data_IF_484589255395
#
_entry.id   IF_484589255395
#
_cell.length_a   1.000
_cell.length_b   1.000
_cell.length_c   1.000
_cell.angle_alpha   90.00
_cell.angle_beta   90.00
_cell.angle_gamma   90.00
#
_symmetry.space_group_name_H-M   'P 1'
#
loop_
_entity.id
_entity.type
_entity.pdbx_description
1 polymer ?
#
# COMPACT_ATOMS: atom_id res chain seq x y z
N UNK A 1 -1.11 3.62 -27.46
CA UNK A 1 -2.16 2.96 -27.33
C UNK A 1 -3.04 3.97 -26.17
N UNK A 2 -4.18 3.21 -26.47
CA UNK A 2 -5.59 4.24 -25.61
C UNK A 2 -5.80 3.20 -23.92
N UNK A 3 -4.62 2.28 -23.53
CA UNK A 3 -4.82 1.92 -22.54
C UNK A 3 -3.48 1.71 -21.82
N UNK A 4 -3.67 1.05 -20.50
CA UNK A 4 -2.39 0.93 -19.84
C UNK A 4 -2.86 -0.42 -18.96
N UNK A 5 -1.51 -0.82 -18.51
CA UNK A 5 -2.01 -1.71 -17.41
C UNK A 5 -1.02 -1.02 -15.39
N UNK A 6 -2.50 -2.02 -15.10
CA UNK A 6 -1.66 -1.85 -13.20
C UNK A 6 -1.52 -3.36 -12.83
N UNK A 7 -0.34 -3.71 -12.58
CA UNK A 7 -0.27 -5.06 -11.82
C UNK A 7 0.37 -4.96 -10.41
N UNK A 8 -0.80 -6.25 -9.86
CA UNK A 8 -0.10 -6.41 -8.49
C UNK A 8 1.23 -7.09 -8.60
N UNK A 9 1.79 -7.35 -8.08
CA UNK A 9 3.44 -7.79 -7.82
C UNK A 9 3.33 -9.29 -6.72
N UNK A 10 2.71 -9.25 -5.67
CA UNK A 10 2.76 -10.12 -5.08
C UNK A 10 1.06 -11.25 -5.06
N UNK A 11 1.45 -12.36 -5.57
CA UNK A 11 0.46 -13.45 -5.98
C UNK A 11 0.33 -13.16 -7.59
N UNK A 12 0.72 -12.07 -8.81
CA UNK A 12 0.17 -12.03 -10.01
C UNK A 12 1.93 -12.06 -10.76
N UNK A 13 3.25 -11.58 -10.37
CA UNK A 13 4.48 -11.72 -10.90
C UNK A 13 5.22 -12.75 -9.85
N UNK A 14 4.98 -12.50 -8.72
CA UNK A 14 5.91 -13.59 -7.92
C UNK A 14 5.19 -13.79 -6.62
N UNK A 15 5.41 -15.50 -5.72
CA UNK A 15 5.44 -15.94 -4.91
C UNK A 15 6.42 -16.00 -3.68
N UNK A 16 6.00 -14.93 -3.02
CA UNK A 16 7.20 -14.78 -2.01
C UNK A 16 8.72 -14.12 -2.48
N UNK A 17 9.68 -15.19 -3.01
CA UNK A 17 10.85 -14.53 -3.59
C UNK A 17 10.88 -15.23 -5.10
N UNK A 18 10.08 -16.05 -5.17
CA UNK A 18 9.57 -17.14 -6.29
C UNK A 18 9.11 -16.59 -7.81
N UNK A 19 9.41 -16.36 -8.85
CA UNK A 19 9.04 -15.72 -10.00
C UNK A 19 7.52 -16.50 -10.39
N UNK A 20 6.59 -15.87 -10.66
CA UNK A 20 5.42 -16.67 -11.27
C UNK A 20 6.00 -17.19 -13.05
N UNK A 21 6.41 -18.45 -13.32
CA UNK A 21 6.58 -18.79 -14.35
C UNK A 21 5.80 -17.90 -15.86
N UNK A 22 4.52 -17.42 -16.01
CA UNK A 22 4.41 -16.55 -16.86
C UNK A 22 4.31 -15.19 -17.00
N UNK A 23 4.84 -14.73 -15.82
CA UNK A 23 5.41 -13.30 -16.07
C UNK A 23 6.45 -13.01 -16.63
N UNK A 24 7.73 -13.73 -17.16
CA UNK A 24 8.25 -13.36 -17.81
C UNK A 24 8.06 -13.63 -19.06
N UNK A 25 7.40 -14.62 -19.68
CA UNK A 25 6.49 -14.36 -20.86
C UNK A 25 5.68 -13.56 -20.81
N UNK A 26 4.27 -13.00 -20.16
CA UNK A 26 4.04 -11.79 -20.34
C UNK A 26 4.81 -10.93 -20.37
N UNK A 27 5.59 -9.96 -20.10
CA UNK A 27 6.48 -9.58 -20.18
C UNK A 27 7.27 -9.14 -21.48
N UNK A 28 7.43 -10.10 -21.69
CA UNK A 28 8.47 -9.82 -23.05
C UNK A 28 7.05 -9.89 -24.48
N UNK A 29 5.75 -9.20 -23.88
CA UNK A 29 5.01 -9.29 -25.15
C UNK A 29 4.88 -7.98 -25.03
N UNK A 30 5.22 -7.13 -23.54
CA UNK A 30 4.83 -5.75 -23.44
C UNK A 30 5.71 -4.89 -23.87
N UNK A 31 7.03 -5.48 -24.58
CA UNK A 31 8.36 -4.46 -24.74
C UNK A 31 8.44 -5.14 -26.40
N UNK A 32 9.57 -4.12 -26.83
CA UNK A 32 9.84 -4.35 -28.08
C UNK A 32 11.46 -4.54 -27.99
N UNK A 33 11.61 -4.90 -29.08
CA UNK A 33 13.44 -5.20 -29.58
C UNK A 33 14.12 -4.74 -28.40
N UNK A 34 13.83 -3.38 -28.35
CA UNK A 34 14.71 -2.62 -27.15
C UNK A 34 14.36 -2.36 -25.93
N UNK A 35 13.37 -3.34 -25.62
CA UNK A 35 12.95 -3.22 -24.06
C UNK A 35 12.43 -2.72 -23.72
N UNK A 36 11.86 -1.52 -24.76
CA UNK A 36 10.68 -0.15 -24.58
C UNK A 36 9.03 -0.94 -24.13
N UNK A 37 8.77 -0.24 -23.09
CA UNK A 37 7.28 -0.81 -22.95
C UNK A 37 6.16 -0.07 -24.19
N UNK A 38 5.47 -0.80 -25.07
CA UNK A 38 4.73 -0.66 -25.75
C UNK A 38 3.53 -0.25 -25.32
N UNK A 39 3.07 0.11 -23.85
CA UNK A 39 2.05 0.52 -23.62
C UNK A 39 2.76 0.73 -22.21
N UNK A 40 1.68 1.88 -21.33
CA UNK A 40 1.89 2.13 -20.07
C UNK A 40 1.87 1.54 -19.38
N UNK A 41 2.43 0.86 -17.96
CA UNK A 41 2.41 -0.02 -17.27
C UNK A 41 3.05 0.49 -15.96
N UNK A 42 2.21 0.55 -14.91
CA UNK A 42 2.35 0.78 -13.62
C UNK A 42 2.77 -0.62 -12.31
N UNK A 43 3.26 -0.99 -11.86
CA UNK A 43 3.57 -2.10 -10.74
C UNK A 43 3.28 -1.18 -9.39
N UNK A 44 2.12 -1.94 -9.16
CA UNK A 44 1.09 -1.49 -7.76
C UNK A 44 0.97 -2.31 -6.53
N UNK A 45 1.99 -1.89 -5.45
CA UNK A 45 2.15 -2.91 -4.47
C UNK A 45 1.78 -2.22 -3.14
N UNK A 46 0.93 -3.20 -2.43
CA UNK A 46 0.80 -2.47 -0.77
C UNK A 46 1.99 -2.73 0.12
N UNK A 47 3.16 -3.10 -0.35
CA UNK A 47 4.58 -3.55 0.18
C UNK A 47 5.13 -2.09 0.70
N UNK A 48 5.65 -1.76 1.50
CA UNK A 48 5.86 -0.49 2.04
C UNK A 48 7.09 -0.14 2.73
N UNK A 49 8.16 -1.53 2.12
CA UNK A 49 9.33 -1.77 3.35
C UNK A 49 10.40 -1.75 2.72
N UNK A 50 10.93 -0.73 1.41
CA UNK A 50 11.71 -0.14 0.65
C UNK A 50 11.51 1.14 -0.69
N UNK A 51 12.90 1.66 -1.21
CA UNK A 51 12.54 1.90 -1.91
C UNK A 51 11.99 1.82 -3.27
N UNK A 52 11.06 2.71 -4.28
CA UNK A 52 10.67 2.37 -5.92
C UNK A 52 12.02 1.97 -6.82
N UNK A 53 12.81 2.60 -6.76
CA UNK A 53 14.31 1.99 -6.98
C UNK A 53 14.81 0.58 -6.78
N UNK A 54 14.92 0.31 -5.70
CA UNK A 54 14.79 -1.34 -5.03
C UNK A 54 13.96 -1.90 -6.15
N UNK A 55 12.84 -1.71 -5.54
CA UNK A 55 11.68 -2.86 -6.27
C UNK A 55 11.62 -2.67 -7.50
N UNK A 56 12.15 -1.71 -8.46
CA UNK A 56 12.62 -2.05 -9.97
C UNK A 56 13.55 -2.56 -10.19
N UNK A 57 14.78 -2.57 -9.48
CA UNK A 57 15.64 -3.56 -9.86
C UNK A 57 15.26 -4.62 -9.99
N UNK A 58 14.85 -5.68 -8.76
CA UNK A 58 14.30 -6.85 -8.54
C UNK A 58 13.24 -7.05 -9.46
N UNK A 59 12.39 -6.46 -10.05
CA UNK A 59 11.67 -6.64 -11.03
C UNK A 59 11.96 -6.70 -12.32
N UNK A 60 12.99 -5.50 -12.74
CA UNK A 60 14.10 -5.54 -14.34
C UNK A 60 14.23 -7.03 -14.40
N UNK A 61 15.54 -7.72 -12.74
CA UNK A 61 16.02 -9.12 -13.02
C UNK A 61 14.85 -10.18 -12.82
N UNK A 62 13.67 -10.08 -12.58
CA UNK A 62 12.62 -11.11 -12.34
C UNK A 62 11.87 -11.33 -13.69
N UNK A 63 11.71 -10.07 -14.37
CA UNK A 63 11.09 -10.27 -15.39
C UNK A 63 12.09 -10.06 -16.72
N UNK A 64 13.10 -9.68 -16.33
CA UNK A 64 14.18 -9.82 -17.66
C UNK A 64 13.97 -8.57 -19.02
N UNK A 65 12.81 -7.21 -18.19
CA UNK A 65 12.39 -6.15 -19.21
C UNK A 65 13.05 -5.41 -18.21
N UNK A 66 13.49 -4.15 -18.83
CA UNK A 66 13.94 -2.71 -17.80
C UNK A 66 12.83 -1.69 -17.26
N UNK A 67 12.85 -2.04 -15.92
CA UNK A 67 11.44 -1.38 -15.15
C UNK A 67 12.17 -0.27 -14.78
N UNK A 68 11.53 1.10 -14.88
CA UNK A 68 12.14 2.50 -13.78
C UNK A 68 11.21 2.75 -12.90
N UNK A 69 11.89 2.85 -11.33
CA UNK A 69 11.53 3.62 -10.79
C UNK A 69 9.66 3.78 -10.46
N UNK A 70 9.64 4.55 -11.84
CA UNK A 70 8.88 5.62 -12.12
C UNK A 70 7.34 4.97 -12.49
N UNK A 71 8.04 3.58 -12.76
CA UNK A 71 6.68 2.24 -13.07
C UNK A 71 6.04 1.81 -11.97
N UNK A 72 6.90 2.01 -11.04
CA UNK A 72 6.32 0.86 -9.68
C UNK A 72 5.84 2.09 -8.62
N UNK A 73 4.91 1.81 -8.11
CA UNK A 73 4.19 2.31 -7.06
C UNK A 73 4.07 1.48 -5.36
N UNK A 74 5.03 1.43 -4.66
CA UNK A 74 4.76 1.34 -3.32
C UNK A 74 3.77 1.64 -2.52
N UNK A 75 3.46 1.35 -1.58
CA UNK A 75 2.45 1.44 -0.63
C UNK A 75 1.99 3.36 0.06
N UNK A 76 3.73 3.83 0.09
CA UNK A 76 3.58 5.22 0.41
C UNK A 76 4.01 5.59 -0.58
N UNK A 77 3.93 5.53 -1.69
CA UNK A 77 4.29 6.35 -3.15
C UNK A 77 2.82 7.52 -3.56
N UNK A 78 1.90 7.31 -2.75
CA UNK A 78 1.06 8.53 -3.07
C UNK A 78 1.07 9.53 -2.14
N UNK A 79 2.09 9.41 -1.01
CA UNK A 79 2.51 10.83 -0.19
C UNK A 79 3.47 11.71 -0.90
N UNK A 80 3.67 11.56 -1.94
CA UNK A 80 3.72 12.08 -3.37
C UNK A 80 3.34 13.63 -3.00
N UNK A 81 2.01 13.38 -2.99
CA UNK A 81 1.28 14.20 -3.33
C UNK A 81 0.48 15.01 -1.91
N UNK A 82 0.92 14.84 -0.98
CA UNK A 82 0.67 14.93 0.33
C UNK A 82 1.92 16.79 0.74
N UNK A 83 1.87 17.23 -0.15
CA UNK A 83 2.98 18.38 0.15
C UNK A 83 3.36 19.13 1.51
N UNK A 84 1.70 19.28 1.86
CA UNK A 84 1.57 20.05 3.17
C UNK A 84 2.16 19.38 4.34
N UNK A 85 2.56 18.19 4.28
CA UNK A 85 2.97 17.65 5.30
C UNK A 85 5.26 17.51 5.35
N UNK A 86 5.13 17.85 3.51
CA UNK A 86 6.38 17.77 3.72
C UNK A 86 7.64 18.08 4.59
N UNK A 87 7.34 19.94 4.72
CA UNK A 87 8.31 20.73 5.57
C UNK A 87 7.56 20.34 6.71
N UNK A 88 7.39 19.41 7.63
CA UNK A 88 6.86 19.42 8.95
C UNK A 88 7.58 18.34 9.40
N UNK A 89 7.48 18.51 10.57
CA UNK A 89 7.81 17.62 11.35
C UNK A 89 7.13 16.13 11.51
N UNK A 90 7.38 15.17 11.30
CA UNK A 90 6.44 14.10 11.18
C UNK A 90 7.27 12.73 11.58
N UNK A 91 6.26 11.97 13.04
CA UNK A 91 6.85 10.91 13.08
C UNK A 91 6.71 9.62 11.57
N UNK A 92 7.82 9.17 12.21
CA UNK A 92 7.46 8.02 10.66
C UNK A 92 7.81 6.73 11.43
N UNK A 93 7.07 5.40 11.38
CA UNK A 93 6.75 3.85 11.79
C UNK A 93 6.64 2.83 10.53
N UNK A 94 7.20 1.83 10.21
CA UNK A 94 7.05 1.19 9.74
C UNK A 94 8.59 0.09 9.53
N UNK A 95 8.67 -0.44 8.05
CA UNK A 95 10.01 -1.39 7.74
C UNK A 95 11.28 -0.88 6.85
N UNK A 96 12.16 -1.31 7.01
CA UNK A 96 13.07 -0.46 5.88
C UNK A 96 13.67 0.56 6.35
N UNK A 97 14.36 1.25 5.64
CA UNK A 97 15.03 2.35 5.66
C UNK A 97 14.42 3.62 5.40
N UNK A 98 13.61 3.47 6.40
CA UNK A 98 12.38 4.83 6.91
C UNK A 98 13.12 6.03 6.68
N UNK A 99 13.83 6.92 6.69
CA UNK A 99 14.32 7.88 6.50
C UNK A 99 14.60 8.71 4.99
N UNK A 100 15.08 6.99 4.47
CA UNK A 100 15.80 7.14 2.39
C UNK A 100 14.28 7.07 1.73
N UNK A 101 12.96 6.51 2.39
CA UNK A 101 11.97 6.83 2.27
C UNK A 101 11.34 7.74 1.88
N UNK A 102 11.32 8.34 3.26
CA UNK A 102 10.80 9.77 3.37
C UNK A 102 10.92 10.79 3.16
N UNK A 103 12.69 10.67 3.14
CA UNK A 103 13.22 12.28 1.85
C UNK A 103 12.95 11.67 0.34
N UNK A 104 13.05 10.46 0.05
CA UNK A 104 12.53 10.55 -1.67
C UNK A 104 10.99 10.80 -2.08
N UNK A 105 10.14 10.90 -0.95
CA UNK A 105 8.95 11.46 -0.69
C UNK A 105 8.37 12.41 -0.87
N UNK A 106 9.79 13.36 -0.22
CA UNK A 106 9.83 14.69 -0.23
C UNK A 106 9.99 15.31 1.03
N UNK A 107 9.86 14.13 2.42
CA UNK A 107 9.44 14.81 3.75
C UNK A 107 11.07 15.69 3.99
N UNK A 108 11.01 16.77 4.67
CA UNK A 108 12.15 17.30 4.83
C UNK A 108 12.76 17.12 6.53
N UNK A 109 11.40 16.61 7.44
CA UNK A 109 11.85 16.67 8.81
C UNK A 109 11.25 15.41 9.33
N UNK A 110 11.50 13.82 8.82
CA UNK A 110 11.05 12.65 9.46
C UNK A 110 11.60 12.47 10.72
N UNK A 111 11.15 11.98 11.84
CA UNK A 111 11.53 11.31 13.40
C UNK A 111 11.09 9.58 13.16
N UNK A 112 12.12 8.93 13.41
CA UNK A 112 11.78 7.11 13.31
C UNK A 112 11.00 6.99 14.55
N UNK A 113 10.80 6.27 14.64
CA UNK A 113 10.03 5.68 16.29
C UNK A 113 11.63 5.52 17.07
N UNK A 114 13.08 4.65 16.45
CA UNK A 114 14.04 4.99 16.82
C UNK A 114 14.51 5.84 17.58
N UNK A 115 14.90 7.25 16.31
CA UNK A 115 14.85 8.62 17.07
C UNK A 115 14.26 9.28 18.21
N UNK A 116 12.66 8.82 18.24
CA UNK A 116 11.94 8.91 19.45
C UNK A 116 11.87 8.60 20.68
N UNK A 117 12.77 6.76 20.23
CA UNK A 117 13.02 6.45 21.58
C UNK A 117 14.23 6.80 22.45
N UNK A 118 15.50 7.10 21.81
CA UNK A 118 16.36 7.25 22.10
C UNK A 118 16.14 9.04 22.89
N UNK A 119 15.80 10.05 22.16
CA UNK A 119 15.68 10.93 23.00
C UNK A 119 14.79 11.09 23.78
N UNK A 120 13.67 10.44 24.20
CA UNK A 120 12.84 10.01 25.30
C UNK A 120 13.00 8.94 25.62
N UNK A 121 14.39 8.42 26.38
CA UNK A 121 14.29 6.71 26.73
C UNK A 121 13.38 6.37 27.60
N UNK A 122 12.43 7.44 28.16
CA UNK A 122 11.90 6.85 29.43
C UNK A 122 10.36 6.17 28.66
N UNK A 123 9.84 6.74 27.84
CA UNK A 123 8.86 6.68 27.34
C UNK A 123 8.85 5.31 26.70
N UNK A 124 9.48 4.53 26.37
CA UNK A 124 9.77 2.98 26.07
C UNK A 124 10.20 2.68 26.96
N UNK A 125 9.27 2.39 27.86
CA UNK A 125 9.72 1.76 29.19
C UNK A 125 9.50 -0.10 29.26
N UNK A 126 8.51 -0.40 28.44
CA UNK A 126 8.67 -1.92 28.04
C UNK A 126 9.32 -2.65 27.83
N UNK A 127 10.89 -2.42 27.06
CA UNK A 127 12.25 -2.73 27.33
C UNK A 127 13.07 -2.82 28.82
N UNK A 128 12.70 -3.57 29.25
CA UNK A 128 13.35 -3.38 30.56
C UNK A 128 15.04 -3.52 30.88
N UNK A 129 15.31 -3.73 30.11
CA UNK A 129 16.95 -3.89 29.67
C UNK A 129 17.45 -2.25 29.65
N UNK A 130 16.99 -1.49 28.72
CA UNK A 130 16.60 -0.07 28.88
C UNK A 130 16.41 1.14 29.81
N UNK A 131 16.04 0.36 31.04
CA UNK A 131 15.79 1.17 32.14
C UNK A 131 17.15 1.59 32.84
N UNK A 132 18.24 0.81 32.76
CA UNK A 132 19.14 0.32 34.12
C UNK A 132 20.20 2.03 33.78
N UNK A 133 20.09 2.64 33.01
CA UNK A 133 21.36 4.00 32.54
C UNK A 133 21.38 5.16 32.23
N UNK A 134 19.68 5.80 32.48
CA UNK A 134 19.33 6.86 32.35
C UNK A 134 19.66 8.28 33.01
N UNK A 135 21.24 9.17 32.91
CA UNK A 135 21.41 9.85 33.20
C UNK A 135 21.04 11.22 32.34
N UNK A 136 19.82 12.04 33.11
CA UNK A 136 19.71 13.11 32.73
C UNK A 136 19.17 13.69 30.96
N UNK A 137 17.61 14.02 31.31
CA UNK A 137 16.88 14.76 30.13
C UNK A 137 18.06 16.02 29.56
N UNK A 138 18.37 15.71 28.26
CA UNK A 138 17.48 16.64 27.23
C UNK A 138 16.47 17.10 26.34
N UNK A 139 16.26 18.44 26.85
CA UNK A 139 14.84 19.14 26.53
C UNK A 139 14.97 19.17 25.14
N UNK A 140 14.56 17.88 24.20
CA UNK A 140 14.07 18.17 22.94
C UNK A 140 12.87 18.11 22.61
N UNK A 141 12.22 19.26 22.55
CA UNK A 141 11.44 19.73 22.33
C UNK A 141 10.49 20.06 20.88
N UNK A 142 10.70 19.08 20.71
CA UNK A 142 10.00 19.18 18.77
C UNK A 142 8.75 18.49 18.93
N UNK A 143 7.71 19.18 18.27
CA UNK A 143 6.51 19.57 18.02
C UNK A 143 6.31 18.50 16.84
N UNK A 144 5.71 17.09 17.26
CA UNK A 144 5.32 16.30 15.91
C UNK A 144 4.08 17.13 15.38
N UNK A 145 3.99 16.94 13.76
CA UNK A 145 2.77 17.58 13.34
C UNK A 145 1.66 16.43 12.73
N UNK A 146 2.45 15.27 12.50
CA UNK A 146 1.62 13.88 11.94
C UNK A 146 2.26 12.54 12.70
N UNK A 147 1.46 11.80 12.59
CA UNK A 147 2.04 10.29 11.88
C UNK A 147 1.98 9.76 10.47
N UNK A 148 3.24 9.73 10.51
CA UNK A 148 2.88 8.56 8.62
C UNK A 148 3.02 7.38 9.21
N UNK A 149 2.39 6.11 8.90
CA UNK A 149 2.50 4.65 9.32
C UNK A 149 2.56 4.31 7.92
N UNK A 150 3.85 3.86 7.44
CA UNK A 150 4.53 3.54 6.16
C UNK A 150 4.08 1.73 5.99
N UNK A 151 3.75 0.98 7.04
CA UNK A 151 3.20 -0.45 6.95
C UNK A 151 3.77 -0.85 8.68
N UNK A 152 3.68 -2.37 8.62
CA UNK A 152 4.19 -2.96 9.62
C UNK A 152 5.11 -2.63 10.17
N UNK A 153 5.81 -2.32 11.61
CA UNK A 153 6.74 -1.80 11.98
C UNK A 153 6.96 -3.41 13.17
N UNK A 154 9.08 -3.55 13.32
CA UNK A 154 8.66 -4.42 14.28
C UNK A 154 8.86 -3.90 15.56
N UNK A 155 8.79 -5.07 17.16
CA UNK A 155 8.53 -4.14 18.00
C UNK A 155 7.01 -3.41 18.39
N UNK A 156 6.45 -3.72 18.65
CA UNK A 156 4.65 -3.87 18.10
C UNK A 156 4.46 -2.47 19.57
N UNK A 157 5.05 -3.75 20.54
CA UNK A 157 4.76 -2.68 21.85
C UNK A 157 5.53 -1.39 21.71
N UNK A 158 6.37 -1.36 21.28
CA UNK A 158 7.08 0.45 21.31
C UNK A 158 6.32 1.01 20.41
N UNK A 159 6.00 0.68 19.41
CA UNK A 159 5.41 1.49 18.39
C UNK A 159 4.25 1.65 18.69
N UNK A 160 3.45 1.02 19.37
CA UNK A 160 1.89 1.20 19.93
C UNK A 160 2.03 1.96 20.80
N UNK A 161 3.11 1.87 21.83
CA UNK A 161 3.34 3.06 23.06
C UNK A 161 3.60 4.39 22.60
N UNK A 162 4.66 4.79 21.28
CA UNK A 162 4.81 5.60 21.42
C UNK A 162 4.58 6.54 20.40
N UNK A 163 3.71 6.11 19.56
CA UNK A 163 2.69 6.49 18.56
C UNK A 163 1.30 6.78 19.74
N UNK A 164 0.78 6.27 20.58
CA UNK A 164 -0.50 6.66 21.42
C UNK A 164 0.43 7.89 22.06
N UNK A 165 1.88 8.04 22.64
CA UNK A 165 2.14 8.80 23.59
C UNK A 165 2.15 10.09 22.78
N UNK A 166 2.33 10.22 21.60
CA UNK A 166 2.43 11.26 20.20
C UNK A 166 0.59 11.78 20.40
N UNK A 167 -0.37 11.25 19.89
CA UNK A 167 -1.13 11.36 19.72
C UNK A 167 -2.02 12.00 20.78
N UNK A 168 -1.56 11.26 22.31
CA UNK A 168 -2.26 11.84 23.88
C UNK A 168 -1.64 12.73 24.21
N UNK A 169 -0.18 13.48 23.32
CA UNK A 169 0.16 14.89 23.54
C UNK A 169 0.00 16.17 22.87
N UNK A 170 -0.84 15.45 21.59
CA UNK A 170 -0.90 16.53 20.54
C UNK A 170 0.57 16.23 19.56
N UNK A 171 1.61 15.93 19.75
CA UNK A 171 2.89 15.88 18.99
C UNK A 171 3.93 16.17 20.09
N UNK A 172 4.08 16.45 21.43
CA UNK A 172 4.41 16.92 22.60
C UNK A 172 4.67 15.45 23.39
N UNK A 173 6.06 14.20 23.37
CA UNK A 173 5.56 13.50 23.86
C UNK A 173 6.04 13.35 25.19
N UNK A 174 6.87 14.44 25.83
CA UNK A 174 7.12 14.57 27.16
C UNK A 174 6.18 15.11 28.11
N UNK A 175 5.44 15.64 27.02
CA UNK A 175 4.15 16.31 28.41
C UNK A 175 3.03 15.70 28.63
N UNK A 176 2.53 15.89 29.84
CA UNK A 176 1.44 14.64 30.31
C UNK A 176 0.05 14.74 28.86
N UNK A 177 -0.64 13.30 28.98
CA UNK A 177 -1.76 13.35 27.98
C UNK A 177 -2.55 14.28 28.42
N UNK A 178 -3.42 15.03 27.25
CA UNK A 178 -4.50 16.17 27.69
C UNK A 178 -5.69 15.07 26.36
N UNK A 179 -6.25 15.10 26.94
CA UNK A 179 -7.51 14.32 26.53
C UNK A 179 -8.59 15.22 25.75
N UNK A 180 -8.30 16.61 25.55
CA UNK A 180 -8.93 17.41 25.12
C UNK A 180 -8.97 17.86 23.51
N UNK A 181 -7.66 17.22 22.95
CA UNK A 181 -8.01 17.53 21.88
C UNK A 181 -8.16 16.29 20.89
N UNK A 182 -9.30 16.55 20.31
CA UNK A 182 -9.97 15.38 19.47
C UNK A 182 -10.50 16.06 18.09
N UNK A 183 -10.19 15.99 16.95
CA UNK A 183 -9.41 14.39 16.54
C UNK A 183 -8.20 14.86 16.93
N UNK A 184 -7.23 14.06 17.22
CA UNK A 184 -5.34 13.72 17.44
C UNK A 184 -5.00 14.71 16.09
N UNK A 185 -3.67 14.95 16.52
CA UNK A 185 -2.95 15.25 15.29
C UNK A 185 -3.17 14.47 13.96
N UNK A 186 -2.83 14.63 12.66
CA UNK A 186 -3.18 13.97 11.99
C UNK A 186 -2.06 12.22 11.38
N UNK A 187 -3.45 11.56 11.66
CA UNK A 187 -2.27 9.51 10.77
C UNK A 187 -2.49 9.51 9.83
N UNK A 188 -1.83 9.10 8.95
CA UNK A 188 -1.44 8.87 7.58
C UNK A 188 -0.87 7.51 7.44
N UNK A 189 -1.63 6.85 7.33
CA UNK A 189 -1.59 4.69 6.90
C UNK A 189 -1.30 4.46 5.34
N UNK A 190 -0.41 4.07 5.11
CA UNK A 190 0.08 3.35 3.78
C UNK A 190 -0.40 2.00 3.13
N UNK A 191 -0.57 1.17 4.68
CA UNK A 191 -1.01 -0.06 3.72
C UNK A 191 -2.09 -0.83 4.92
N UNK A 192 -3.26 -0.88 4.53
CA UNK A 192 -4.55 -1.47 5.32
C UNK A 192 -4.55 -2.79 5.01
N UNK A 193 -3.53 -3.59 4.70
CA UNK A 193 -4.01 -5.54 4.53
C UNK A 193 -3.93 -5.69 5.70
N UNK A 194 -5.15 -6.45 6.16
CA UNK A 194 -5.25 -7.02 7.28
C UNK A 194 -4.21 -8.35 7.37
N UNK A 195 -4.33 -8.70 6.49
CA UNK A 195 -3.36 -10.08 6.02
C UNK A 195 -2.68 -9.91 4.69
N UNK A 196 -1.73 -10.88 4.73
CA UNK A 196 -0.89 -10.93 3.47
C UNK A 196 0.24 -12.33 3.00
N UNK A 197 -0.05 -12.42 1.79
CA UNK A 197 0.83 -14.25 1.34
C UNK A 197 2.06 -14.23 1.09
N UNK A 198 2.84 -15.07 1.75
CA UNK A 198 3.76 -15.14 2.15
C UNK A 198 4.52 -16.34 1.36
N UNK A 199 5.22 -17.43 2.19
CA UNK A 199 5.95 -18.36 2.20
C UNK A 199 5.25 -19.53 2.87
N UNK A 200 4.83 -19.35 3.54
CA UNK A 200 3.87 -19.98 4.50
C UNK A 200 2.56 -20.46 3.82
N UNK A 201 1.95 -21.39 4.27
CA UNK A 201 0.89 -22.17 3.88
C UNK A 201 -0.37 -20.95 4.04
N UNK A 202 -0.41 -20.45 5.40
CA UNK A 202 -1.34 -19.38 6.25
C UNK A 202 -0.90 -17.99 5.64
N UNK A 203 -1.94 -17.56 5.52
CA UNK A 203 -1.49 -15.82 5.79
C UNK A 203 -0.82 -15.03 6.76
N UNK A 204 -0.14 -13.98 6.81
CA UNK A 204 1.02 -13.44 7.64
C UNK A 204 0.31 -12.16 8.12
N UNK A 205 -0.06 -12.04 9.25
CA UNK A 205 -0.46 -10.49 9.88
C UNK A 205 0.12 -9.37 9.10
N UNK A 206 -0.44 -8.27 8.38
CA UNK A 206 0.10 -7.31 7.85
C UNK A 206 -0.54 -5.95 8.62
N UNK A 207 0.26 -4.70 8.01
CA UNK A 207 -0.33 -3.40 8.56
C UNK A 207 -1.60 -2.96 9.08
N UNK A 208 -2.39 -3.89 8.39
CA UNK A 208 -3.75 -3.35 9.10
C UNK A 208 -4.29 -4.14 10.31
N UNK A 209 -3.70 -5.63 10.68
CA UNK A 209 -3.39 -5.82 11.83
C UNK A 209 -2.75 -4.95 12.64
N UNK A 210 -1.73 -4.31 12.69
CA UNK A 210 -0.91 -3.37 13.36
C UNK A 210 -2.34 -1.84 14.06
N UNK A 211 -2.67 -1.53 12.84
CA UNK A 211 -3.91 -0.62 12.60
C UNK A 211 -4.80 -0.93 13.73
N UNK A 212 -5.45 -2.26 13.61
CA UNK A 212 -6.26 -2.65 14.56
C UNK A 212 -6.07 -2.35 16.23
N UNK A 213 -4.46 -3.07 16.46
CA UNK A 213 -3.94 -3.03 17.62
C UNK A 213 -3.83 -1.75 17.88
N UNK A 214 -3.44 -0.52 17.24
CA UNK A 214 -3.36 0.66 17.42
C UNK A 214 -4.66 1.67 17.86
N UNK A 215 -5.93 1.23 17.15
CA UNK A 215 -7.27 1.46 17.36
C UNK A 215 -7.61 1.51 18.03
N UNK A 216 -7.48 -0.05 18.75
CA UNK A 216 -8.31 -0.41 19.75
C UNK A 216 -7.66 -0.27 21.13
N UNK A 217 -6.55 0.25 21.40
CA UNK A 217 -6.03 0.29 22.47
C UNK A 217 -5.97 2.06 22.90
N UNK A 218 -6.19 3.05 21.50
CA UNK A 218 -6.86 4.36 21.24
C UNK A 218 -8.46 4.55 21.91
N UNK A 219 -8.55 3.78 21.53
CA UNK A 219 -10.27 3.41 22.09
C UNK A 219 -10.28 3.53 23.33
N UNK A 220 -9.55 2.22 23.81
CA UNK A 220 -9.76 2.05 25.35
C UNK A 220 -8.97 2.53 26.86
N UNK A 221 -8.21 3.83 26.30
CA UNK A 221 -7.55 4.73 26.80
C UNK A 221 -8.44 5.84 26.98
N UNK A 222 -9.40 6.62 25.54
CA UNK A 222 -9.72 7.55 25.46
C UNK A 222 -11.03 7.48 25.35
N UNK A 223 -11.50 6.43 24.98
CA UNK A 223 -12.96 6.38 24.66
C UNK A 223 -13.79 6.94 23.52
N UNK A 224 -12.64 7.81 22.36
CA UNK A 224 -12.75 8.05 21.03
C UNK A 224 -12.08 6.68 19.71
N UNK A 225 -12.76 6.93 18.62
CA UNK A 225 -11.93 6.37 17.52
C UNK A 225 -11.31 7.24 16.98
N UNK A 226 -10.21 6.38 16.89
CA UNK A 226 -8.55 6.78 16.09
C UNK A 226 -9.14 7.35 14.81
N UNK A 227 -9.06 8.58 14.19
CA UNK A 227 -9.24 9.55 13.46
C UNK A 227 -8.08 9.38 11.83
N UNK A 228 -7.92 8.74 11.05
CA UNK A 228 -6.99 8.62 9.72
C UNK A 228 -7.64 10.06 9.13
N UNK A 229 -6.41 10.54 8.69
CA UNK A 229 -6.38 11.60 8.01
C UNK A 229 -6.27 11.37 6.20
N UNK A 230 -5.63 10.30 6.20
CA UNK A 230 -5.67 9.38 5.16
C UNK A 230 -5.21 8.02 5.31
N UNK A 231 -6.00 7.65 3.94
CA UNK A 231 -5.74 5.95 4.25
C UNK A 231 -5.28 5.39 2.46
N UNK A 232 -4.34 5.14 2.63
CA UNK A 232 -3.95 4.77 1.41
C UNK A 232 -3.25 3.13 0.95
N UNK A 233 -2.71 2.93 -0.26
CA UNK A 233 -2.55 1.31 -0.51
C UNK A 233 -4.00 0.84 -0.93
N UNK A 234 -3.81 0.12 -1.45
CA UNK A 234 -5.05 -0.78 -2.42
C UNK A 234 -5.99 -0.96 -1.20
N UNK A 235 -7.38 -1.23 -1.13
CA UNK A 235 -8.31 -0.81 -2.29
C UNK A 235 -8.02 1.02 -2.06
N UNK A 236 -7.97 1.56 -1.73
CA UNK A 236 -8.03 3.30 -1.78
C UNK A 236 -8.24 3.72 -2.95
N UNK A 237 -8.58 4.85 -3.12
CA UNK A 237 -9.14 5.63 -4.38
C UNK A 237 -7.73 6.48 -4.27
N UNK A 238 -7.09 7.01 -3.75
CA UNK A 238 -5.71 7.68 -3.62
C UNK A 238 -4.55 6.76 -4.60
N UNK A 239 -4.72 5.90 -3.73
CA UNK A 239 -3.66 4.59 -4.68
C UNK A 239 -4.22 4.24 -6.12
N UNK A 240 -4.80 4.27 -6.85
CA UNK A 240 -5.57 4.49 -8.25
C UNK A 240 -5.34 5.56 -8.47
N UNK A 241 -6.34 6.85 -8.00
CA UNK A 241 -5.97 8.43 -8.92
C UNK A 241 -3.91 8.72 -8.88
N UNK A 242 -3.25 8.27 -7.92
CA UNK A 242 -1.67 8.14 -8.38
C UNK A 242 -1.11 7.17 -9.26
N UNK A 243 -1.79 6.20 -9.34
CA UNK A 243 -1.48 5.30 -10.28
C UNK A 243 -1.99 5.49 -11.79
N UNK A 244 -3.22 6.28 -11.81
CA UNK A 244 -3.56 6.85 -13.08
C UNK A 244 -2.61 7.95 -13.49
N UNK A 245 -2.22 8.95 -12.50
CA UNK A 245 -1.35 10.22 -12.60
C UNK A 245 0.17 9.49 -13.49
N UNK A 246 0.63 8.21 -12.82
CA UNK A 246 2.36 8.11 -13.28
C UNK A 246 1.83 7.39 -14.55
N UNK A 247 0.74 6.64 -14.86
CA UNK A 247 0.07 6.07 -16.57
C UNK A 247 0.19 7.07 -17.99
N UNK A 248 -0.43 8.43 -17.11
CA UNK A 248 -0.81 9.71 -17.95
C UNK A 248 0.92 10.22 -18.32
N UNK A 249 1.69 10.40 -17.25
CA UNK A 249 2.72 10.67 -16.80
C UNK A 249 4.14 9.74 -17.96
N UNK A 250 3.83 8.46 -17.96
CA UNK A 250 4.60 7.79 -18.73
C UNK A 250 3.91 8.09 -20.43
N UNK A 251 2.41 8.14 -20.38
CA UNK A 251 2.14 8.49 -21.71
C UNK A 251 2.79 9.88 -22.17
N UNK A 252 2.86 10.46 -21.52
CA UNK A 252 3.72 11.77 -22.39
C UNK A 252 4.64 12.47 -22.41
N UNK A 253 5.78 11.20 -21.35
CA UNK A 253 7.46 11.34 -21.71
C UNK A 253 7.28 10.08 -23.11
N UNK A 254 6.60 9.40 -23.37
CA UNK A 254 6.55 8.23 -24.65
C UNK A 254 6.21 9.14 -25.89
N UNK A 255 5.51 10.30 -25.50
CA UNK A 255 4.72 11.26 -26.58
C UNK A 255 3.38 10.57 -27.02
N UNK A 256 3.01 9.45 -26.51
CA UNK A 256 1.77 8.76 -27.20
C UNK A 256 0.71 10.24 -27.18
N UNK A 257 0.00 9.98 -28.51
CA UNK A 257 -1.09 11.01 -29.11
C UNK A 257 -2.34 10.91 -28.35
N UNK A 258 -2.52 9.33 -28.29
CA UNK A 258 -4.42 8.99 -27.88
C UNK A 258 -4.20 9.10 -26.49
N UNK A 259 -5.40 9.59 -25.88
CA UNK A 259 -5.46 9.54 -24.34
C UNK A 259 -5.65 7.97 -24.05
N UNK A 260 -5.22 7.68 -22.54
CA UNK A 260 -5.36 6.44 -21.82
C UNK A 260 -6.46 6.60 -21.36
N UNK A 261 -7.76 5.78 -22.05
CA UNK A 261 -9.24 5.31 -21.71
C UNK A 261 -9.03 4.48 -21.04
N UNK A 262 -8.22 3.29 -20.76
CA UNK A 262 -8.69 2.14 -20.32
C UNK A 262 -7.72 1.51 -19.57
N UNK A 263 -7.93 1.51 -18.31
CA UNK A 263 -6.51 1.01 -17.58
C UNK A 263 -7.33 -0.56 -17.13
N UNK A 264 -6.63 -1.49 -16.98
CA UNK A 264 -6.34 -2.71 -17.08
C UNK A 264 -5.59 -3.52 -15.62
N UNK A 265 -6.22 -3.48 -14.17
CA UNK A 265 -5.58 -3.84 -13.02
C UNK A 265 -5.88 -4.89 -13.11
N UNK A 266 -4.57 -5.85 -13.20
CA UNK A 266 -3.96 -7.26 -13.12
C UNK A 266 -4.19 -7.71 -11.62
N UNK A 267 -4.59 -8.31 -11.15
CA UNK A 267 -4.39 -9.06 -9.37
C UNK A 267 -4.99 -9.91 -9.02
N UNK A 268 -4.43 -10.23 -7.52
CA UNK A 268 -4.94 -12.07 -6.96
C UNK A 268 -6.00 -11.96 -5.92
N UNK A 269 -6.21 -10.70 -5.51
CA UNK A 269 -7.15 -10.45 -4.43
C UNK A 269 -8.40 -9.71 -4.44
N UNK A 270 -9.34 -10.39 -4.55
CA UNK A 270 -11.07 -9.99 -4.76
C UNK A 270 -10.71 -8.49 -3.62
N UNK A 271 -10.27 -8.46 -2.48
CA UNK A 271 -10.99 -7.71 -1.54
C UNK A 271 -9.94 -6.46 -1.66
N UNK A 272 -9.01 -6.05 -2.55
CA UNK A 272 -7.79 -5.67 -2.54
C UNK A 272 -7.27 -4.53 -4.36
N UNK A 273 -7.36 -5.55 -5.19
CA UNK A 273 -7.29 -5.19 -6.36
C UNK A 273 -8.90 -5.53 -7.54
N UNK A 274 -9.39 -6.33 -7.22
CA UNK A 274 -11.00 -6.20 -7.67
C UNK A 274 -11.44 -5.37 -7.17
N UNK A 275 -11.65 -4.98 -5.63
CA UNK A 275 -12.70 -4.28 -5.00
C UNK A 275 -11.78 -2.45 -5.06
N UNK A 276 -10.61 -2.59 -5.71
CA UNK A 276 -9.65 -0.97 -5.43
C UNK A 276 -10.44 -0.99 -7.42
N UNK A 277 -10.24 -1.50 -8.01
CA UNK A 277 -10.63 -1.24 -9.67
C UNK A 277 -11.71 -0.64 -9.67
N UNK A 278 -12.86 -1.36 -8.95
CA UNK A 278 -14.32 -1.32 -9.10
C UNK A 278 -14.65 -0.20 -8.35
N UNK A 279 -14.01 0.16 -7.22
CA UNK A 279 -14.11 1.10 -6.52
C UNK A 279 -13.94 2.83 -7.87
N UNK A 280 -12.93 2.46 -8.25
CA UNK A 280 -12.28 3.34 -9.14
C UNK A 280 -13.74 3.60 -10.29
N UNK A 281 -13.87 2.57 -10.73
CA UNK A 281 -14.83 2.43 -11.95
C UNK A 281 -15.80 3.64 -11.44
N UNK A 282 -16.65 2.64 -10.08
CA UNK A 282 -18.08 3.59 -10.02
C UNK A 282 -17.70 4.73 -9.80
N UNK A 283 -16.78 5.38 -9.03
CA UNK A 283 -16.39 6.95 -9.05
C UNK A 283 -15.97 7.93 -10.30
N UNK A 284 -16.17 7.40 -11.48
CA UNK A 284 -16.10 7.98 -12.81
C UNK A 284 -16.92 9.08 -13.08
N UNK A 285 -17.91 10.07 -12.00
CA UNK A 285 -18.24 10.82 -12.33
C UNK A 285 -17.77 12.19 -12.52
N UNK A 286 -16.62 12.03 -12.31
CA UNK A 286 -15.28 12.89 -12.94
C UNK A 286 -15.00 12.72 -14.33
N UNK A 287 -15.49 13.36 -15.50
CA UNK A 287 -15.55 13.46 -16.66
C UNK A 287 -14.42 12.98 -17.43
N UNK A 288 -13.24 12.81 -16.87
CA UNK A 288 -11.36 12.82 -17.54
C UNK A 288 -10.55 11.42 -17.16
N UNK A 289 -11.29 10.88 -16.30
CA UNK A 289 -10.61 9.41 -15.72
C UNK A 289 -11.14 8.47 -16.88
N UNK A 290 -9.66 7.79 -16.73
CA UNK A 290 -9.41 6.62 -17.21
C UNK A 290 -10.36 5.64 -16.84
N UNK A 291 -11.14 5.04 -17.56
CA UNK A 291 -12.06 3.75 -17.33
C UNK A 291 -10.90 2.41 -16.24
N UNK A 292 -11.30 1.73 -15.58
CA UNK A 292 -10.75 0.93 -14.65
C UNK A 292 -11.47 -0.85 -14.90
N UNK A 293 -10.91 -1.44 -15.28
CA UNK A 293 -11.70 -2.99 -15.57
C UNK A 293 -10.11 -4.12 -14.83
N UNK A 294 -11.18 -4.72 -14.39
CA UNK A 294 -10.25 -5.39 -13.00
C UNK A 294 -10.39 -7.31 -13.86
N UNK A 295 -8.99 -7.91 -13.78
CA UNK A 295 -8.57 -9.40 -14.27
C UNK A 295 -8.04 -9.56 -13.38
N UNK A 296 -9.08 -10.82 -12.64
CA UNK A 296 -8.63 -11.80 -11.30
C UNK A 296 -7.32 -12.59 -12.13
N UNK A 297 -6.11 -12.76 -11.82
CA UNK A 297 -5.65 -14.07 -11.81
C UNK A 297 -5.78 -14.97 -10.90
N UNK A 298 -5.75 -16.25 -11.06
CA UNK A 298 -5.45 -17.28 -10.18
C UNK A 298 -4.25 -17.93 -9.37
N UNK A 299 -2.90 -17.13 -9.06
CA UNK A 299 -1.87 -17.47 -9.27
C UNK A 299 -1.61 -17.07 -7.74
N UNK A 300 -3.00 -16.70 -7.00
CA UNK A 300 -2.46 -15.85 -5.97
C UNK A 300 -3.10 -15.86 -4.52
N UNK A 301 -3.82 -14.91 -4.09
CA UNK A 301 -4.72 -15.21 -2.43
C UNK A 301 -6.32 -15.89 -3.34
N UNK A 302 -6.27 -15.26 -3.97
CA UNK A 302 -7.73 -16.31 -5.31
C UNK A 302 -7.46 -17.61 -5.93
N UNK A 303 -7.50 -18.67 -5.53
CA UNK A 303 -7.23 -19.98 -6.28
C UNK A 303 -8.53 -20.74 -6.31
N UNK A 304 -8.89 -21.11 -7.11
CA UNK A 304 -10.27 -21.64 -8.30
C UNK A 304 -9.90 -23.39 -7.64
N UNK A 305 -8.95 -23.88 -7.41
CA UNK A 305 -8.49 -25.31 -6.64
C UNK A 305 -8.69 -25.47 -5.48
N UNK A 306 -8.28 -24.67 -4.51
CA UNK A 306 -8.69 -24.41 -2.99
C UNK A 306 -10.13 -25.18 -2.99
N UNK A 307 -9.85 -26.45 -2.11
CA UNK A 307 -11.00 -27.10 -1.73
C UNK A 307 -12.25 -26.86 -0.75
N UNK A 308 -13.03 -25.57 -1.19
CA UNK A 308 -13.69 -25.57 -0.37
C UNK A 308 -14.59 -26.29 0.82
N UNK A 309 -14.13 -25.44 1.97
CA UNK A 309 -14.67 -26.89 2.93
C UNK A 309 -16.19 -26.60 3.18
N UNK A 310 -16.36 -28.32 2.99
CA UNK A 310 -17.81 -28.72 2.61
C UNK A 310 -19.05 -27.96 3.68
N UNK A 311 -18.68 -27.48 4.89
CA UNK A 311 -19.67 -26.30 5.34
C UNK A 311 -19.96 -25.08 5.05
N UNK A 312 -19.88 -24.41 4.24
CA UNK A 312 -20.04 -22.95 3.65
C UNK A 312 -21.40 -22.78 3.11
N UNK A 313 -22.15 -23.63 2.97
CA UNK A 313 -23.30 -23.49 2.56
C UNK A 313 -23.91 -21.69 3.75
N UNK A 314 -23.68 -21.83 5.15
CA UNK A 314 -23.72 -20.82 5.76
C UNK A 314 -22.54 -19.56 5.65
N UNK A 315 -21.56 -19.46 4.73
CA UNK A 315 -20.73 -18.75 4.49
C UNK A 315 -20.75 -18.03 3.47
N UNK A 316 -21.42 -17.99 2.23
CA UNK A 316 -21.54 -16.76 1.35
C UNK A 316 -22.36 -15.66 2.28
N UNK A 317 -23.03 -15.62 3.35
CA UNK A 317 -23.82 -14.57 3.70
C UNK A 317 -23.09 -13.96 5.11
N UNK A 318 -21.93 -14.74 5.32
CA UNK A 318 -20.66 -14.46 6.42
C UNK A 318 -19.62 -14.49 6.32
N UNK A 319 -19.38 -13.63 4.88
CA UNK A 319 -17.90 -13.54 4.27
C UNK A 319 -17.62 -11.97 5.66
N UNK A 320 -16.53 -12.41 6.25
CA UNK A 320 -15.94 -11.22 7.03
C UNK A 320 -15.04 -10.33 6.75
N UNK A 321 -15.56 -8.97 6.42
CA UNK A 321 -14.83 -7.73 6.03
C UNK A 321 -13.48 -7.93 6.77
N UNK A 322 -12.44 -8.23 5.58
CA UNK A 322 -11.10 -8.16 6.28
C UNK A 322 -10.72 -6.46 6.31
N UNK A 323 -11.57 -5.79 5.53
CA UNK A 323 -10.96 -4.04 4.81
C UNK A 323 -10.94 -3.49 6.33
N UNK A 324 -10.57 -2.16 6.01
CA UNK A 324 -10.46 -1.35 6.81
C UNK A 324 -11.57 -0.83 7.49
N UNK A 325 -12.23 -0.45 8.67
CA UNK A 325 -13.52 -0.10 9.30
C UNK A 325 -13.94 1.20 8.34
N UNK A 326 -12.95 1.84 8.28
CA UNK A 326 -13.17 3.37 7.12
C UNK A 326 -13.66 2.95 6.02
N UNK A 327 -13.70 1.86 5.52
CA UNK A 327 -14.09 1.36 4.14
C UNK A 327 -15.51 0.74 4.44
N UNK A 328 -16.66 1.69 4.11
CA UNK A 328 -17.93 0.81 4.32
C UNK A 328 -17.37 -0.63 2.35
N UNK A 329 -17.54 -1.74 2.87
CA UNK A 329 -18.02 -2.63 2.32
C UNK A 329 -19.05 -3.19 1.26
N UNK A 330 -19.01 -3.10 0.08
CA UNK A 330 -19.80 -3.08 -0.94
C UNK A 330 -19.56 -4.67 -1.97
N UNK A 331 -20.12 -5.20 -1.51
CA UNK A 331 -20.06 -6.79 -2.17
C UNK A 331 -20.35 -6.90 -3.72
N UNK A 332 -20.71 -5.86 -4.45
CA UNK A 332 -20.70 -5.43 -5.36
C UNK A 332 -19.98 -5.30 -5.91
N UNK A 333 -18.98 -4.67 -5.37
CA UNK A 333 -17.79 -4.33 -5.85
C UNK A 333 -16.52 -5.54 -5.53
N UNK A 334 -16.92 -6.69 -5.29
CA UNK A 334 -16.10 -8.03 -5.28
C UNK A 334 -16.06 -8.93 -6.49
N UNK A 335 -16.50 -8.76 -7.61
CA UNK A 335 -16.90 -9.04 -8.73
C UNK A 335 -16.48 -8.78 -9.74
N UNK A 336 -15.11 -9.79 -10.25
CA UNK A 336 -14.11 -9.55 -11.03
C UNK A 336 -14.84 -8.56 -12.63
N UNK A 337 -14.20 -8.15 -13.68
CA UNK A 337 -14.53 -8.49 -15.32
C UNK A 337 -14.23 -9.60 -16.01
N UNK A 338 -13.43 -10.13 -15.29
CA UNK A 338 -12.35 -11.19 -15.54
C UNK A 338 -11.84 -11.84 -15.20
N UNK A 339 -11.63 -13.35 -15.49
CA UNK A 339 -10.82 -14.20 -14.70
C UNK A 339 -10.34 -14.81 -15.64
N UNK A 340 -8.87 -14.95 -15.09
CA UNK A 340 -7.68 -16.19 -15.90
C UNK A 340 -7.00 -16.60 -14.93
N UNK A 341 -6.08 -17.55 -15.71
CA UNK A 341 -5.24 -18.71 -15.02
C UNK A 341 -4.55 -17.66 -14.31
N UNK A 342 -3.47 -16.83 -15.18
CA UNK A 342 -2.39 -15.98 -14.63
C UNK A 342 -1.97 -15.04 -16.00
N UNK A 343 -0.76 -14.36 -15.56
CA UNK A 343 -0.54 -13.43 -16.01
C UNK A 343 -0.16 -13.08 -17.29
N UNK A 344 -0.11 -13.72 -17.97
CA UNK A 344 -0.07 -13.96 -19.84
C UNK A 344 -1.16 -14.34 -20.04
N UNK A 345 -2.17 -14.92 -19.60
CA UNK A 345 -3.22 -15.15 -19.79
C UNK A 345 -4.21 -13.38 -19.95
N UNK A 346 -3.97 -13.07 -19.20
CA UNK A 346 -4.12 -11.46 -18.57
C UNK A 346 -3.57 -11.00 -19.81
N UNK A 347 -2.38 -10.60 -20.31
CA UNK A 347 -2.18 -9.44 -21.22
C UNK A 347 -2.79 -10.11 -22.80
N UNK A 348 -2.59 -11.51 -23.04
CA UNK A 348 -3.00 -11.98 -23.94
C UNK A 348 -5.13 -11.50 -24.14
N UNK A 349 -5.48 -11.41 -23.15
CA UNK A 349 -6.97 -11.61 -22.85
C UNK A 349 -7.03 -9.95 -23.19
N UNK A 350 -6.15 -9.25 -22.74
CA UNK A 350 -6.63 -7.59 -22.86
C UNK A 350 -5.90 -7.04 -24.30
N UNK A 351 -4.91 -7.40 -24.94
CA UNK A 351 -4.42 -8.01 -26.34
C UNK A 351 -5.74 -7.63 -27.35
N UNK A 352 -6.14 -8.91 -27.57
CA UNK A 352 -7.70 -8.81 -27.85
C UNK A 352 -9.04 -8.20 -28.01
N UNK A 353 -9.29 -7.55 -26.52
CA UNK A 353 -9.82 -6.77 -26.09
C UNK A 353 -9.88 -5.21 -26.73
N UNK A 354 -8.64 -4.94 -26.68
CA UNK A 354 -7.89 -3.28 -27.40
C UNK A 354 -7.45 -4.00 -28.89
N UNK A 355 -7.93 -4.62 -29.58
CA UNK A 355 -7.54 -4.86 -30.61
C UNK A 355 -5.43 -4.66 -31.38
N UNK A 356 -5.12 -4.99 -29.92
CA UNK A 356 -3.69 -4.61 -29.94
C UNK A 356 -2.89 -5.67 -30.72
N UNK A 357 -2.14 -5.37 -31.29
CA UNK A 357 -0.79 -6.43 -32.08
C UNK A 357 0.53 -5.46 -31.90
N UNK A 358 1.66 -6.60 -30.66
CA UNK A 358 2.01 -5.54 -30.42
C UNK A 358 3.76 -5.73 -31.42
#
# INVERSE_FOLDING_TARGET
PSFGFLFDIDGVLIRGKTPIPAAKTAFQKLVNSQGQFLVPVVFVTNAGNCLRQKKADQLSHLLGVPISQDQVMMSHSPLRMFKRYHEKCVLVSGQGPLLDIAQDLGFCQPITIETLREKHPLLDAVDHDRRSNILVSVHFCFKMISVVLFGEPVRWETNLQLIIDVLLTSGYPGNPYHHKNYPHIPVLACNMDLMWVAEAQSPRFGHGTFMVCLENIYKKITGKDLKYEALMGKPSRVTYQYAEYLIRAQAAERQWKQPILTLYAVGDNLMTDVYGANLWENELALAAAAHCRSVLVCTGVYNPHTEVPLDTRESITETVFHGHRDFRFDPGLVEPDHIVPDVDAAVDLVFQLENFAP
#
